data_IF_281285976165
#
_entry.id   IF_281285976165
#
_cell.length_a   1.000
_cell.length_b   1.000
_cell.length_c   1.000
_cell.angle_alpha   90.00
_cell.angle_beta   90.00
_cell.angle_gamma   90.00
#
_symmetry.space_group_name_H-M   'P 1'
#
loop_
_entity.id
_entity.type
_entity.pdbx_description
1 polymer ?
#
# COMPACT_ATOMS: atom_id res chain seq x y z
N UNK A 1 32.59 -3.61 28.39
CA UNK A 1 32.11 -3.75 28.15
C UNK A 1 30.67 -3.48 27.18
N UNK A 2 30.81 -3.53 27.15
CA UNK A 2 30.42 -3.28 26.78
C UNK A 2 29.44 -2.42 25.84
N UNK A 3 29.99 -2.20 25.58
CA UNK A 3 29.70 -1.78 24.51
C UNK A 3 29.14 -2.14 23.64
N UNK A 4 29.09 -2.81 23.46
CA UNK A 4 29.26 -3.27 22.36
C UNK A 4 27.88 -3.62 21.69
N UNK A 5 27.12 -3.15 22.27
CA UNK A 5 26.32 -3.30 22.17
C UNK A 5 25.24 -2.61 20.90
N UNK A 6 26.00 -1.86 20.63
CA UNK A 6 25.24 -1.18 20.22
C UNK A 6 25.13 -1.22 19.07
N UNK A 7 26.12 -1.85 18.11
CA UNK A 7 26.12 -1.71 17.03
C UNK A 7 25.32 -2.74 16.35
N UNK A 8 24.71 -2.97 16.58
CA UNK A 8 23.68 -4.43 16.15
C UNK A 8 22.68 -3.35 15.33
N UNK A 9 22.56 -2.24 16.01
CA UNK A 9 21.02 -1.60 15.43
C UNK A 9 21.59 -1.08 14.20
N UNK A 10 22.24 -0.90 14.05
CA UNK A 10 23.08 -0.30 12.64
C UNK A 10 22.29 -1.05 11.86
N UNK A 11 22.54 -2.53 11.95
CA UNK A 11 22.41 -3.27 10.60
C UNK A 11 20.91 -3.06 10.24
N UNK A 12 20.27 -2.64 10.87
CA UNK A 12 18.82 -2.92 10.77
C UNK A 12 18.48 -1.61 10.02
N UNK A 13 18.98 -0.28 9.95
CA UNK A 13 18.78 0.27 9.13
C UNK A 13 18.97 -0.29 7.46
N UNK A 14 19.38 -0.82 6.89
CA UNK A 14 20.45 -0.96 5.93
C UNK A 14 19.02 -2.13 5.27
N UNK A 15 18.23 -2.51 5.96
CA UNK A 15 17.15 -3.21 5.53
C UNK A 15 16.10 -2.11 5.09
N UNK A 16 16.34 -1.03 5.32
CA UNK A 16 15.14 -0.18 5.47
C UNK A 16 15.79 0.27 3.78
N UNK A 17 16.85 0.25 3.62
CA UNK A 17 17.13 1.12 2.31
C UNK A 17 16.37 0.26 1.33
N UNK A 18 15.81 -0.61 1.32
CA UNK A 18 15.34 -1.53 0.38
C UNK A 18 13.76 -0.80 -0.32
N UNK A 19 13.69 -0.80 -1.14
CA UNK A 19 12.53 0.30 -1.49
C UNK A 19 11.43 -1.05 -1.74
N UNK A 20 10.23 -0.74 -1.36
CA UNK A 20 9.28 -2.03 -1.50
C UNK A 20 8.63 -1.92 -2.58
N UNK A 21 8.99 -3.62 -3.17
CA UNK A 21 9.00 -3.85 -4.77
C UNK A 21 6.79 -3.46 -4.55
N UNK A 22 6.63 -2.91 -6.17
CA UNK A 22 4.96 -2.93 -6.45
C UNK A 22 4.25 -4.26 -5.57
N UNK A 23 4.54 -5.26 -5.57
CA UNK A 23 3.73 -6.42 -5.59
C UNK A 23 3.34 -6.36 -4.30
N UNK A 24 4.61 -6.39 -3.17
CA UNK A 24 4.67 -5.29 -1.70
C UNK A 24 3.36 -4.76 -1.64
N UNK A 25 3.49 -3.25 -2.15
CA UNK A 25 2.60 -2.19 -1.46
C UNK A 25 1.76 -2.59 -2.18
N UNK A 26 0.86 -3.17 -3.39
CA UNK A 26 -0.06 -3.63 -3.60
C UNK A 26 -0.95 -4.62 -2.86
N UNK A 27 -0.38 -5.55 -1.86
CA UNK A 27 -0.89 -6.68 -0.72
C UNK A 27 -0.76 -5.32 0.14
N UNK A 28 -0.12 -4.59 0.52
CA UNK A 28 -0.24 -3.32 1.84
C UNK A 28 -1.57 -2.60 1.31
N UNK A 29 -2.16 -2.24 0.10
CA UNK A 29 -3.11 -1.68 -0.47
C UNK A 29 -4.04 -2.51 0.28
N UNK A 30 -4.31 -3.33 -0.11
CA UNK A 30 -5.46 -4.58 0.05
C UNK A 30 -5.59 -4.64 1.55
N UNK A 31 -4.70 -4.65 2.09
CA UNK A 31 -4.87 -5.11 3.79
C UNK A 31 -5.26 -3.53 4.29
N UNK A 32 -4.56 -2.35 4.09
CA UNK A 32 -4.87 -0.74 4.86
C UNK A 32 -6.47 -1.00 4.35
N UNK A 33 -6.62 -1.20 3.02
CA UNK A 33 -8.13 -0.61 2.74
C UNK A 33 -8.89 -1.83 2.29
N UNK A 34 -9.05 -2.67 3.22
CA UNK A 34 -10.14 -3.83 3.22
C UNK A 34 -11.40 -3.64 3.12
N UNK A 35 -11.66 -2.54 3.86
CA UNK A 35 -13.24 -2.47 2.92
C UNK A 35 -13.99 -2.71 1.59
N UNK A 36 -12.49 -1.90 0.51
CA UNK A 36 -13.15 -1.80 -0.06
C UNK A 36 -12.42 -2.80 -1.11
N UNK A 37 -11.98 -3.84 -0.85
CA UNK A 37 -12.05 -5.35 -1.25
C UNK A 37 -12.57 -6.27 -1.07
N UNK A 38 -13.42 -5.92 0.37
CA UNK A 38 -14.17 -7.24 0.57
C UNK A 38 -15.60 -7.28 -0.05
N UNK A 39 -15.93 -8.41 0.23
CA UNK A 39 -17.34 -8.53 -0.82
C UNK A 39 -18.24 -7.40 -0.85
N UNK A 40 -19.05 -6.59 -2.04
CA UNK A 40 -19.27 -5.59 -2.01
C UNK A 40 -18.50 -4.29 -2.06
N UNK A 41 -17.67 -4.38 -1.57
CA UNK A 41 -16.82 -3.14 -1.79
C UNK A 41 -16.37 -2.72 -3.12
N UNK A 42 -16.00 -1.32 -3.38
CA UNK A 42 -15.94 -0.56 -4.27
C UNK A 42 -15.18 -0.97 -5.72
N UNK A 43 -13.50 -1.79 -4.37
CA UNK A 43 -12.57 -2.44 -5.74
C UNK A 43 -12.81 -3.76 -5.51
N UNK A 44 -13.98 -4.51 -5.28
CA UNK A 44 -13.84 -5.93 -4.89
C UNK A 44 -13.81 -6.66 -5.93
N UNK A 45 -14.08 -6.67 -7.16
CA UNK A 45 -14.15 -7.65 -8.62
C UNK A 45 -12.98 -7.15 -9.75
N UNK A 46 -12.12 -6.26 -8.87
CA UNK A 46 -11.22 -5.49 -10.55
C UNK A 46 -10.35 -6.25 -10.59
N UNK A 47 -9.91 -7.03 -12.14
CA UNK A 47 -8.49 -7.51 -12.35
C UNK A 47 -7.89 -6.23 -12.55
N UNK A 48 -8.36 -4.93 -13.03
CA UNK A 48 -6.82 -4.02 -13.30
C UNK A 48 -7.78 -2.85 -12.59
N UNK A 49 -6.93 -1.78 -12.78
CA UNK A 49 -7.22 -0.42 -12.29
C UNK A 49 -7.69 -0.32 -10.39
N UNK A 50 -6.94 -0.93 -9.75
CA UNK A 50 -7.34 -1.27 -8.12
C UNK A 50 -6.89 0.15 -7.38
N UNK A 51 -5.69 0.64 -8.20
CA UNK A 51 -5.07 1.70 -7.19
C UNK A 51 -5.84 2.81 -7.56
N UNK A 52 -6.23 2.77 -8.81
CA UNK A 52 -7.07 3.53 -9.25
C UNK A 52 -8.18 4.20 -8.48
N UNK A 53 -9.16 2.92 -8.25
CA UNK A 53 -10.28 2.62 -7.52
C UNK A 53 -10.14 2.91 -6.35
N UNK A 54 -9.00 2.35 -5.67
CA UNK A 54 -8.73 2.73 -3.84
C UNK A 54 -8.48 4.50 -3.74
N UNK A 55 -7.57 4.87 -4.66
CA UNK A 55 -7.38 6.44 -4.27
C UNK A 55 -8.84 6.62 -4.66
N UNK A 56 -9.91 6.21 -5.46
CA UNK A 56 -11.11 7.31 -5.69
C UNK A 56 -11.91 7.17 -4.25
N UNK A 57 -11.94 6.01 -3.96
CA UNK A 57 -12.70 5.76 -2.96
C UNK A 57 -11.86 5.70 -1.33
N UNK A 58 -10.92 6.01 -1.27
CA UNK A 58 -9.90 5.88 0.05
C UNK A 58 -10.83 6.20 0.83
N UNK A 59 -11.29 7.27 1.07
CA UNK A 59 -12.45 7.65 2.56
C UNK A 59 -13.25 6.61 2.77
N UNK A 60 -13.83 5.74 1.74
CA UNK A 60 -14.41 4.56 1.81
C UNK A 60 -13.96 3.02 2.72
N UNK A 61 -12.44 3.16 2.34
CA UNK A 61 -11.79 2.22 2.95
C UNK A 61 -11.44 2.61 4.28
N UNK A 62 -11.97 3.59 5.01
CA UNK A 62 -11.68 3.63 6.79
C UNK A 62 -10.07 4.55 6.62
N UNK A 63 -9.76 4.67 7.87
CA UNK A 63 -8.46 5.90 8.32
C UNK A 63 -7.23 5.20 7.47
N UNK A 64 -7.40 3.94 7.69
CA UNK A 64 -6.07 3.45 7.66
C UNK A 64 -5.88 3.42 5.91
N UNK A 65 -6.62 3.43 5.20
CA UNK A 65 -6.74 3.23 3.92
C UNK A 65 -6.22 5.08 3.37
N UNK A 66 -6.71 5.88 4.32
CA UNK A 66 -6.80 6.91 3.94
C UNK A 66 -5.04 7.32 4.20
N UNK A 67 -4.48 7.22 4.94
CA UNK A 67 -3.39 6.86 5.70
C UNK A 67 -2.56 6.45 4.94
N UNK A 68 -2.82 5.35 4.04
CA UNK A 68 -1.84 4.37 3.17
C UNK A 68 -1.73 5.27 2.00
N UNK A 69 -3.06 6.06 1.41
CA UNK A 69 -3.17 6.26 0.16
C UNK A 69 -1.97 7.68 0.50
N UNK A 70 -2.12 8.57 1.31
CA UNK A 70 -1.18 9.88 1.66
C UNK A 70 0.04 9.48 1.53
N UNK A 71 0.72 8.10 2.43
CA UNK A 71 2.28 7.66 3.04
C UNK A 71 2.53 7.31 1.24
N UNK A 72 1.83 6.66 0.46
CA UNK A 72 2.49 6.35 -0.77
C UNK A 72 1.79 7.04 -1.97
N UNK A 73 2.12 8.40 -2.30
CA UNK A 73 1.12 8.91 -3.03
C UNK A 73 1.95 8.61 -4.30
N UNK A 74 3.49 8.13 -4.45
CA UNK A 74 3.70 8.09 -5.87
C UNK A 74 3.16 6.84 -6.20
N UNK A 75 2.70 5.47 -5.73
CA UNK A 75 2.74 4.31 -6.04
C UNK A 75 1.32 4.28 -6.74
N UNK A 76 0.25 5.81 -5.71
CA UNK A 76 -0.79 5.52 -6.78
C UNK A 76 -1.08 6.15 -7.68
N UNK A 77 -0.06 7.46 -7.85
CA UNK A 77 0.04 8.32 -9.16
C UNK A 77 0.30 7.41 -10.45
N UNK A 78 1.47 6.41 -10.33
CA UNK A 78 1.56 5.48 -11.06
C UNK A 78 0.48 4.37 -11.86
N UNK A 79 -0.71 4.52 -11.06
CA UNK A 79 -1.66 3.42 -11.41
C UNK A 79 -2.95 4.42 -12.19
N UNK A 80 -2.44 5.52 -11.45
CA UNK A 80 -3.56 6.53 -12.52
C UNK A 80 -4.20 6.32 -13.58
N UNK A 81 -3.01 6.32 -14.92
CA UNK A 81 -3.40 5.84 -16.05
C UNK A 81 -4.00 4.53 -16.18
N UNK A 82 -4.00 3.45 -15.29
CA UNK A 82 -4.73 2.18 -15.78
C UNK A 82 -5.93 2.08 -15.59
N UNK A 83 -6.71 1.91 -17.09
CA UNK A 83 -7.78 1.38 -17.25
C UNK A 83 -8.54 0.36 -15.72
N UNK A 84 -9.57 0.86 -15.49
CA UNK A 84 -10.46 -0.25 -14.19
C UNK A 84 -11.20 -0.97 -15.63
N UNK A 85 -10.86 -2.51 -15.02
CA UNK A 85 -11.53 -3.58 -15.69
C UNK A 85 -11.73 -4.67 -14.74
N UNK A 86 -13.19 -4.93 -14.86
CA UNK A 86 -13.76 -6.00 -13.67
C UNK A 86 -13.00 -7.53 -13.80
N UNK A 87 -13.07 -8.24 -13.49
CA UNK A 87 -12.75 -9.76 -13.44
C UNK A 87 -13.55 -9.97 -14.71
#
# INVERSE_FOLDING_TARGET
MKKALFMVLLLVSTVALAAPDEAALKKQMQESCAPLFAAGGACADLAKGTRKCTRQNADKGGAACVAFEKANKEFFDAGMNDPIIKK
#
